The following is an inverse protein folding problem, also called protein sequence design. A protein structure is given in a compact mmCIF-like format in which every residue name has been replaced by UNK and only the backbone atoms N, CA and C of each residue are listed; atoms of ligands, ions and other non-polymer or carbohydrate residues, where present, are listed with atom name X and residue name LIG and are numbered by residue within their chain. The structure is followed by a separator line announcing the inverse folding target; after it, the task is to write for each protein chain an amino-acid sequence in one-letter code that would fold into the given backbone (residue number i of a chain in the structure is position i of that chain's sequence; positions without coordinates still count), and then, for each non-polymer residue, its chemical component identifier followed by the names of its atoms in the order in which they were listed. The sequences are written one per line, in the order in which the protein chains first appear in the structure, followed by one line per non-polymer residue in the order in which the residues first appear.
data_IF_571116984185
#
_entry.id   IF_571116984185
#
_cell.length_a   1.000
_cell.length_b   1.000
_cell.length_c   1.000
_cell.angle_alpha   90.00
_cell.angle_beta   90.00
_cell.angle_gamma   90.00
#
_symmetry.space_group_name_H-M   'P 1'
#
loop_
_entity.id
_entity.type
_entity.pdbx_description
1 polymer ?
#
# COMPACT_ATOMS: atom_id res chain seq x y z
N UNK A 1 -1.05 6.40 5.94
CA UNK A 1 -1.66 6.34 7.08
C UNK A 1 -1.21 7.27 7.99
N UNK A 2 -2.52 7.84 8.79
CA UNK A 2 -1.88 8.06 10.11
C UNK A 2 -1.63 7.53 10.88
N UNK A 3 -0.51 7.83 11.88
CA UNK A 3 0.06 7.27 13.01
C UNK A 3 -1.07 7.25 13.70
N UNK A 4 -1.53 5.28 13.65
CA UNK A 4 -2.92 4.85 14.56
C UNK A 4 -2.32 3.85 15.29
N UNK A 5 -2.76 3.58 16.62
CA UNK A 5 -2.62 2.19 17.14
C UNK A 5 -3.61 1.38 16.79
N UNK A 6 -4.50 2.09 16.42
CA UNK A 6 -5.58 0.87 15.93
C UNK A 6 -4.92 -0.55 15.01
N UNK A 7 -5.08 -1.77 15.54
CA UNK A 7 -5.18 -2.77 14.98
C UNK A 7 -5.61 -2.85 13.51
N UNK A 8 -6.62 -2.58 13.36
CA UNK A 8 -7.14 -2.83 12.08
C UNK A 8 -6.37 -2.11 11.00
N UNK A 9 -5.69 -1.14 11.21
CA UNK A 9 -5.42 -0.45 9.83
C UNK A 9 -4.22 -0.86 9.29
N UNK A 10 -3.39 -1.80 9.74
CA UNK A 10 -2.42 -2.50 9.57
C UNK A 10 -2.28 -3.92 8.88
N UNK A 11 -3.64 -4.16 8.44
CA UNK A 11 -3.99 -5.39 7.83
C UNK A 11 -5.05 -5.26 7.08
N UNK A 12 -5.30 -6.50 6.24
CA UNK A 12 -6.50 -6.36 5.00
C UNK A 12 -7.23 -7.09 5.39
N UNK A 13 -8.41 -5.83 5.87
CA UNK A 13 -9.14 -6.63 6.63
C UNK A 13 -10.55 -7.19 5.53
N UNK A 14 -10.24 -6.89 3.61
CA UNK A 14 -10.92 -7.54 2.82
C UNK A 14 -10.94 -9.16 3.45
N UNK A 15 -9.87 -9.57 3.59
CA UNK A 15 -8.88 -11.00 4.21
C UNK A 15 -9.59 -11.15 5.60
N UNK A 16 -9.15 -10.70 6.23
CA UNK A 16 -9.76 -11.06 7.44
C UNK A 16 -11.15 -10.84 8.08
N UNK A 17 -12.10 -10.29 6.90
CA UNK A 17 -13.59 -10.25 7.38
C UNK A 17 -13.99 -11.85 6.30
N UNK A 18 -13.26 -11.83 5.01
CA UNK A 18 -13.74 -12.67 3.65
C UNK A 18 -12.81 -13.72 3.81
N UNK A 19 -11.72 -13.89 4.44
CA UNK A 19 -10.96 -14.96 4.19
C UNK A 19 -11.21 -16.05 4.39
N UNK A 20 -10.34 -17.36 4.09
CA UNK A 20 -10.41 -18.89 4.55
C UNK A 20 -11.09 -18.64 6.47
N UNK A 21 -9.80 -18.21 6.98
CA UNK A 21 -10.49 -18.16 8.33
C UNK A 21 -11.77 -17.59 9.23
N UNK A 22 -12.17 -17.05 8.76
CA UNK A 22 -13.53 -15.90 9.16
C UNK A 22 -14.48 -16.18 8.49
N UNK A 23 -14.47 -16.84 7.42
CA UNK A 23 -15.40 -16.55 6.45
C UNK A 23 -16.90 -17.12 6.86
N UNK A 24 -16.78 -18.08 7.95
CA UNK A 24 -17.80 -18.66 8.99
C UNK A 24 -17.95 -18.24 9.80
N UNK A 25 -17.11 -17.15 10.35
CA UNK A 25 -17.00 -16.81 11.49
C UNK A 25 -18.49 -16.12 12.51
N UNK A 26 -19.13 -16.86 13.40
CA UNK A 26 -20.55 -16.95 13.84
C UNK A 26 -21.14 -15.76 14.47
N UNK A 27 -19.78 -14.93 14.95
CA UNK A 27 -19.98 -13.60 15.38
C UNK A 27 -19.95 -12.83 14.51
N UNK A 28 -20.74 -12.50 14.03
CA UNK A 28 -20.66 -11.14 12.54
C UNK A 28 -20.02 -10.45 12.24
N UNK A 29 -20.64 -9.21 13.47
CA UNK A 29 -20.04 -8.25 13.62
C UNK A 29 -18.69 -8.16 14.80
N UNK A 30 -18.36 -9.13 15.14
CA UNK A 30 -17.52 -9.19 16.13
C UNK A 30 -15.78 -9.34 15.22
N UNK A 31 -15.34 -7.45 14.62
CA UNK A 31 -14.60 -7.62 13.81
C UNK A 31 -12.90 -7.87 14.93
N UNK A 32 -12.94 -7.02 15.68
CA UNK A 32 -11.70 -7.62 16.42
C UNK A 32 -11.69 -9.43 17.02
N UNK A 33 -12.53 -10.14 17.10
CA UNK A 33 -12.38 -11.57 16.89
C UNK A 33 -11.99 -12.38 15.93
N UNK A 34 -12.31 -11.45 14.81
CA UNK A 34 -12.64 -12.01 13.22
C UNK A 34 -10.56 -11.63 13.21
N UNK A 35 -10.21 -10.66 13.53
CA UNK A 35 -8.96 -10.18 13.53
C UNK A 35 -8.37 -11.11 14.82
N UNK A 36 -8.55 -11.64 15.38
CA UNK A 36 -7.44 -12.14 16.55
C UNK A 36 -7.68 -13.59 16.03
N UNK A 37 -8.32 -14.27 15.40
CA UNK A 37 -8.58 -15.73 14.55
C UNK A 37 -7.69 -15.26 13.81
N UNK A 38 -7.93 -14.71 12.69
CA UNK A 38 -6.67 -14.41 11.06
C UNK A 38 -5.43 -14.15 11.58
N UNK A 39 -5.46 -13.19 12.70
CA UNK A 39 -4.16 -13.23 12.98
C UNK A 39 -3.66 -14.56 14.05
N UNK A 40 -4.04 -15.14 14.52
CA UNK A 40 -3.66 -16.60 14.99
C UNK A 40 -3.32 -17.86 14.18
N UNK A 41 -4.44 -17.82 12.99
CA UNK A 41 -4.28 -18.70 12.16
C UNK A 41 -2.73 -18.26 10.95
N UNK A 42 -2.50 -16.84 10.62
CA UNK A 42 -1.63 -16.50 9.98
C UNK A 42 0.02 -17.05 10.68
N UNK A 43 0.12 -16.02 12.20
CA UNK A 43 1.39 -16.51 13.02
C UNK A 43 1.65 -18.27 12.72
N UNK A 44 0.37 -18.82 13.02
CA UNK A 44 0.64 -20.41 13.49
C UNK A 44 0.99 -20.72 11.79
N UNK A 45 0.53 -20.44 11.11
CA UNK A 45 1.25 -20.75 9.47
C UNK A 45 2.54 -20.31 9.29
N UNK A 46 2.54 -19.05 9.62
CA UNK A 46 4.83 -18.66 9.54
C UNK A 46 5.51 -19.70 10.52
N UNK A 47 4.51 -20.03 11.45
CA UNK A 47 5.66 -20.78 12.33
C UNK A 47 5.83 -21.83 11.91
N UNK A 48 4.96 -22.73 11.44
CA UNK A 48 5.01 -23.74 10.85
C UNK A 48 5.74 -24.23 9.67
N UNK A 49 6.21 -22.85 8.73
CA UNK A 49 7.04 -22.83 7.89
C UNK A 49 8.45 -22.96 8.52
N UNK A 50 8.33 -21.50 8.60
CA UNK A 50 9.77 -21.53 9.98
C UNK A 50 10.31 -22.60 10.34
N UNK A 51 9.29 -24.18 11.14
CA UNK A 51 9.81 -25.05 11.45
C UNK A 51 10.39 -26.14 10.56
N UNK A 52 9.85 -25.76 8.83
CA UNK A 52 10.45 -26.42 7.67
C UNK A 52 11.71 -25.87 6.93
N UNK A 53 12.12 -24.84 7.16
CA UNK A 53 13.33 -24.00 6.58
C UNK A 53 14.11 -23.39 7.27
N UNK A 54 15.62 -23.28 6.35
CA UNK A 54 16.41 -22.76 7.20
C UNK A 54 16.36 -21.25 6.87
N UNK A 55 15.81 -19.84 8.06
CA UNK A 55 15.39 -18.95 8.17
C UNK A 55 16.32 -18.33 8.91
N UNK A 56 16.92 -17.35 8.68
CA UNK A 56 18.29 -16.42 9.28
C UNK A 56 17.26 -15.08 9.19
N UNK A 57 16.95 -14.45 10.33
CA UNK A 57 16.05 -13.50 10.36
C UNK A 57 17.39 -12.22 11.04
N UNK A 58 17.45 -11.23 10.75
CA UNK A 58 18.01 -10.13 10.76
C UNK A 58 17.27 -8.39 11.31
N UNK A 59 17.16 -8.52 12.42
CA UNK A 59 16.76 -6.96 12.78
C UNK A 59 17.74 -5.94 12.98
N UNK A 60 17.69 -4.95 12.04
CA UNK A 60 19.22 -4.12 12.65
C UNK A 60 18.32 -2.63 12.86
N UNK A 61 18.56 -1.75 13.67
CA UNK A 61 18.48 -0.57 14.37
C UNK A 61 19.84 0.15 13.45
N UNK A 62 19.63 0.65 12.49
CA UNK A 62 20.22 1.74 12.11
C UNK A 62 19.53 2.87 10.91
N UNK A 63 20.36 3.92 10.64
CA UNK A 63 19.56 4.77 9.47
C UNK A 63 19.46 4.20 8.06
N UNK A 64 18.34 4.32 7.53
CA UNK A 64 17.97 3.94 6.28
C UNK A 64 19.27 4.23 5.47
N UNK A 65 19.63 5.16 5.57
CA UNK A 65 20.32 6.28 5.04
C UNK A 65 21.90 5.49 4.58
N UNK A 66 22.33 4.81 6.10
CA UNK A 66 23.88 4.48 6.26
C UNK A 66 23.73 2.75 6.08
N UNK A 67 22.43 1.84 5.61
CA UNK A 67 22.09 0.75 5.52
C UNK A 67 22.94 -0.12 4.13
N UNK A 68 23.42 1.17 2.54
CA UNK A 68 24.00 0.49 1.99
C UNK A 68 25.56 0.37 2.54
N UNK A 69 26.10 1.02 3.40
CA UNK A 69 27.11 1.28 3.86
C UNK A 69 27.58 0.24 4.69
N UNK A 70 26.64 -0.28 5.37
CA UNK A 70 26.67 -1.44 6.30
C UNK A 70 26.42 -2.60 5.89
N UNK A 71 25.68 -2.69 4.56
CA UNK A 71 25.49 -4.25 3.97
C UNK A 71 26.82 -4.45 3.00
N UNK A 72 27.33 -3.31 2.41
CA UNK A 72 28.59 -3.17 1.45
C UNK A 72 29.65 -3.81 2.40
N UNK A 73 30.06 -3.38 3.74
CA UNK A 73 30.99 -4.09 4.56
C UNK A 73 30.70 -5.55 5.37
N UNK A 74 29.50 -6.33 4.88
CA UNK A 74 29.45 -7.66 5.02
C UNK A 74 29.87 -8.64 3.94
N UNK A 75 30.86 -9.55 4.33
CA UNK A 75 31.26 -9.98 3.37
C UNK A 75 30.14 -11.71 2.59
N UNK A 76 30.05 -11.71 1.60
CA UNK A 76 28.73 -12.74 0.75
C UNK A 76 27.58 -12.14 0.52
N UNK A 77 27.13 -11.08 0.27
CA UNK A 77 25.69 -10.83 0.04
C UNK A 77 25.90 -10.60 -1.35
N UNK A 78 25.01 -10.81 -2.28
CA UNK A 78 25.03 -10.94 -3.67
C UNK A 78 23.97 -9.46 -3.65
N UNK A 79 23.37 -9.10 -2.78
CA UNK A 79 21.99 -8.30 -3.03
C UNK A 79 20.63 -9.11 -2.94
N UNK A 80 19.80 -8.26 -2.75
CA UNK A 80 18.35 -8.89 -2.55
C UNK A 80 17.21 -9.20 -3.23
N UNK A 81 16.66 -10.08 -3.29
CA UNK A 81 15.87 -10.16 -4.41
C UNK A 81 14.70 -9.61 -4.84
N UNK A 82 14.25 -8.88 -3.49
CA UNK A 82 13.12 -8.09 -3.14
C UNK A 82 13.57 -7.54 -1.80
N UNK A 83 13.12 -5.90 -2.29
CA UNK A 83 12.85 -5.25 -0.93
C UNK A 83 12.08 -4.23 -1.27
N UNK A 84 10.98 -4.18 -0.02
CA UNK A 84 9.74 -3.39 -0.11
C UNK A 84 10.23 -2.46 1.30
N UNK A 85 10.43 -0.96 0.48
CA UNK A 85 10.64 0.19 1.07
C UNK A 85 9.93 1.63 2.06
N UNK A 86 8.05 0.19 1.97
CA UNK A 86 7.04 0.97 2.56
C UNK A 86 6.71 2.71 1.70
N UNK A 87 6.69 3.31 2.33
CA UNK A 87 6.32 4.91 2.32
C UNK A 87 7.62 5.87 2.08
N UNK A 88 9.03 5.37 1.52
CA UNK A 88 10.07 5.89 1.76
C UNK A 88 9.95 6.79 0.85
N UNK A 89 9.45 6.54 -0.14
CA UNK A 89 9.17 7.83 -1.52
C UNK A 89 8.79 8.76 -1.51
N UNK A 90 7.64 8.32 -0.20
CA UNK A 90 7.10 10.34 0.29
C UNK A 90 7.92 11.08 -0.12
N UNK A 91 7.72 12.21 -0.40
CA UNK A 91 8.21 13.19 -0.17
C UNK A 91 8.67 14.39 1.25
N UNK A 92 7.76 13.82 1.88
CA UNK A 92 8.00 14.01 3.42
C UNK A 92 8.95 13.31 4.28
N UNK A 93 9.08 12.16 3.53
CA UNK A 93 9.88 11.11 4.57
C UNK A 93 11.29 11.11 3.70
N UNK A 94 11.51 11.01 2.51
CA UNK A 94 12.68 10.29 1.31
C UNK A 94 12.93 11.03 0.46
N UNK A 95 11.71 10.78 -0.63
CA UNK A 95 11.28 10.81 -1.65
C UNK A 95 12.03 9.99 -2.79
N UNK A 96 11.03 9.99 -3.70
CA UNK A 96 11.25 8.70 -4.77
C UNK A 96 12.99 8.23 -5.10
N UNK A 97 13.46 9.98 -5.30
CA UNK A 97 14.76 9.85 -6.05
C UNK A 97 15.82 9.32 -4.80
N UNK A 98 16.05 9.88 -4.02
CA UNK A 98 16.54 9.63 -2.69
C UNK A 98 16.72 7.73 -2.65
N UNK A 99 14.99 7.30 -2.67
CA UNK A 99 14.67 6.21 -2.37
C UNK A 99 15.28 5.35 -3.37
N UNK A 100 15.60 5.49 -4.25
CA UNK A 100 15.69 4.55 -5.76
C UNK A 100 17.40 5.02 -5.68
N UNK A 101 17.86 5.73 -5.70
CA UNK A 101 19.48 6.11 -5.25
C UNK A 101 19.94 5.35 -4.27
N UNK A 102 19.26 4.89 -2.72
CA UNK A 102 19.94 3.91 -1.81
C UNK A 102 19.93 2.86 -1.82
N UNK A 103 18.36 2.05 -2.76
CA UNK A 103 17.94 0.81 -2.80
C UNK A 103 18.11 -0.05 -3.64
N UNK A 104 18.61 0.50 -4.92
CA UNK A 104 18.76 0.56 -6.56
C UNK A 104 20.02 -0.56 -6.16
N UNK A 105 21.09 0.01 -5.73
CA UNK A 105 22.28 -0.54 -5.56
C UNK A 105 22.84 -1.77 -5.01
N UNK A 106 21.26 -2.29 -4.10
CA UNK A 106 21.41 -3.17 -2.90
C UNK A 106 20.29 -4.41 -3.64
N UNK A 107 19.92 -4.47 -4.69
CA UNK A 107 19.40 -5.41 -5.69
C UNK A 107 20.24 -6.61 -6.05
N UNK A 108 19.51 -7.59 -6.32
CA UNK A 108 20.37 -8.62 -6.86
C UNK A 108 20.81 -7.78 -8.45
N UNK A 109 22.01 -7.61 -8.90
CA UNK A 109 22.61 -7.80 -10.25
C UNK A 109 21.51 -8.73 -11.52
N UNK A 110 20.60 -7.49 -12.62
CA UNK A 110 20.23 -8.26 -13.31
C UNK A 110 20.65 -9.77 -14.34
N UNK A 111 22.06 -9.51 -14.31
CA UNK A 111 22.68 -10.88 -14.86
C UNK A 111 22.34 -12.05 -13.62
N UNK A 112 22.07 -12.27 -12.36
CA UNK A 112 21.89 -12.88 -11.33
C UNK A 112 20.60 -13.03 -10.86
N UNK A 113 19.76 -11.85 -11.11
CA UNK A 113 18.07 -12.32 -10.40
C UNK A 113 17.68 -11.29 -11.83
N UNK A 114 16.86 -11.81 -12.94
CA UNK A 114 16.52 -10.17 -13.94
C UNK A 114 15.11 -10.40 -13.21
N UNK A 115 14.43 -10.51 -11.88
CA UNK A 115 13.29 -10.84 -11.35
C UNK A 115 13.27 -9.48 -10.48
N UNK A 116 14.62 -9.35 -9.68
CA UNK A 116 14.88 -8.43 -8.55
C UNK A 116 14.12 -7.35 -8.53
N UNK A 117 13.69 -6.53 -7.46
CA UNK A 117 12.73 -5.67 -7.69
C UNK A 117 12.61 -5.17 -5.94
N UNK A 118 11.95 -3.66 -6.57
CA UNK A 118 11.99 -2.61 -5.45
C UNK A 118 9.97 -2.54 -5.45
N UNK A 119 9.63 -2.79 -4.44
CA UNK A 119 8.13 -2.80 -3.74
C UNK A 119 8.08 -0.99 -2.98
N UNK A 120 7.56 -0.19 -3.65
CA UNK A 120 7.36 1.09 -3.04
C UNK A 120 5.98 1.16 -2.89
N UNK A 121 5.47 1.59 -1.85
CA UNK A 121 3.79 2.50 -1.81
C UNK A 121 4.19 3.82 -1.49
N UNK A 122 3.08 4.24 -1.89
CA UNK A 122 2.49 5.82 -2.23
C UNK A 122 1.05 6.26 -1.77
N UNK A 123 1.32 7.35 -1.01
CA UNK A 123 0.08 7.45 -0.14
C UNK A 123 -0.20 9.14 -0.56
N UNK A 124 0.35 9.55 0.46
CA UNK A 124 0.32 10.89 1.00
C UNK A 124 0.33 12.23 -0.48
N UNK A 125 1.53 11.53 -1.22
CA UNK A 125 1.53 12.58 -2.38
C UNK A 125 0.48 12.04 -3.33
N UNK A 126 0.28 11.12 -3.22
CA UNK A 126 -0.80 11.06 -4.41
C UNK A 126 -2.04 11.40 -4.25
N UNK A 127 -2.51 11.94 -2.51
CA UNK A 127 -3.23 12.29 -2.10
C UNK A 127 -3.54 13.92 -2.37
N UNK A 128 -2.15 14.46 -2.28
CA UNK A 128 -1.70 15.95 -2.41
C UNK A 128 -2.06 16.39 -3.67
N UNK A 129 -2.33 15.79 -4.66
CA UNK A 129 -2.40 15.94 -6.25
C UNK A 129 -3.63 16.16 -6.71
N UNK A 130 -4.43 15.92 -5.75
CA UNK A 130 -6.21 16.00 -5.53
C UNK A 130 -6.65 17.44 -5.89
N UNK A 131 -7.53 18.03 -6.34
CA UNK A 131 -8.17 18.89 -6.95
C UNK A 131 -9.83 18.93 -7.16
N UNK A 132 -10.59 20.16 -7.14
CA UNK A 132 -11.46 20.05 -7.11
C UNK A 132 -12.49 19.40 -8.51
N UNK A 133 -11.38 19.84 -9.87
CA UNK A 133 -11.96 19.27 -11.36
C UNK A 133 -11.84 18.05 -11.49
N UNK A 134 -11.57 17.08 -10.35
CA UNK A 134 -11.57 15.66 -10.47
C UNK A 134 -13.43 15.75 -9.68
N UNK A 135 -13.44 15.78 -8.61
CA UNK A 135 -15.14 15.60 -8.19
C UNK A 135 -16.33 15.20 -8.77
N UNK A 136 -16.19 15.22 -9.86
CA UNK A 136 -17.92 15.98 -10.52
C UNK A 136 -18.02 14.31 -10.90
N UNK A 137 -17.24 13.63 -11.27
CA UNK A 137 -17.46 12.14 -12.03
C UNK A 137 -17.33 10.99 -11.01
N UNK A 138 -17.23 11.49 -9.42
CA UNK A 138 -17.16 10.10 -8.59
C UNK A 138 -18.06 10.43 -7.50
N UNK A 139 -18.91 11.68 -7.48
CA UNK A 139 -19.65 11.52 -6.51
C UNK A 139 -21.19 11.10 -6.42
N UNK A 140 -21.31 10.87 -8.53
CA UNK A 140 -22.57 9.81 -8.60
C UNK A 140 -22.08 8.34 -8.59
N UNK A 141 -20.97 8.04 -8.23
CA UNK A 141 -20.53 6.45 -7.89
C UNK A 141 -20.74 6.11 -6.47
N UNK A 142 -20.31 7.48 -5.67
CA UNK A 142 -20.02 7.74 -4.19
C UNK A 142 -22.17 7.27 -3.64
N UNK A 143 -22.74 7.81 -4.24
CA UNK A 143 -24.25 7.57 -3.96
C UNK A 143 -24.72 6.59 -3.99
N UNK A 144 -24.50 5.63 -4.33
CA UNK A 144 -24.96 4.05 -4.45
C UNK A 144 -24.29 3.52 -2.93
N UNK A 145 -23.13 3.86 -2.28
CA UNK A 145 -22.63 3.24 -1.67
C UNK A 145 -23.18 4.45 0.23
N UNK A 146 -23.37 5.15 0.08
CA UNK A 146 -23.75 6.31 0.83
C UNK A 146 -25.17 6.62 1.03
N UNK A 147 -25.01 7.15 2.21
CA UNK A 147 -26.32 7.61 2.75
C UNK A 147 -26.33 9.13 2.13
N UNK A 148 -27.26 9.78 1.63
CA UNK A 148 -27.98 11.03 1.68
C UNK A 148 -27.92 12.04 3.10
N UNK A 149 -27.14 12.80 3.47
CA UNK A 149 -27.09 13.36 4.62
C UNK A 149 -28.76 14.13 4.75
N UNK A 150 -28.52 13.83 6.46
CA UNK A 150 -29.84 14.68 7.07
C UNK A 150 -30.09 16.05 7.20
N UNK A 151 -28.83 16.75 7.11
CA UNK A 151 -28.69 17.66 7.45
C UNK A 151 -27.38 18.22 6.42
N UNK A 152 -27.50 19.17 6.61
CA UNK A 152 -26.53 20.43 5.65
C UNK A 152 -25.28 21.24 7.11
N UNK A 153 -25.58 20.22 8.03
CA UNK A 153 -24.55 20.73 8.90
C UNK A 153 -22.77 20.10 8.84
N UNK A 154 -21.95 20.92 9.02
CA UNK A 154 -20.79 20.61 8.96
C UNK A 154 -20.78 19.19 9.93
N UNK A 155 -21.07 18.97 10.87
CA UNK A 155 -21.24 17.70 12.05
C UNK A 155 -21.98 16.80 11.47
N UNK A 156 -22.60 16.75 10.81
CA UNK A 156 -23.41 15.54 9.87
C UNK A 156 -23.08 14.33 10.10
N UNK A 157 -23.33 13.31 10.42
CA UNK A 157 -22.28 12.29 10.56
C UNK A 157 -22.55 11.50 9.10
N UNK A 158 -23.43 11.59 8.12
CA UNK A 158 -23.23 11.07 6.79
C UNK A 158 -22.16 12.03 5.89
N UNK A 159 -22.57 13.22 6.48
CA UNK A 159 -21.84 14.69 5.79
C UNK A 159 -20.29 14.20 6.06
N UNK A 160 -19.88 13.95 6.80
CA UNK A 160 -18.67 13.68 7.32
C UNK A 160 -18.33 12.45 6.94
N UNK A 161 -18.76 11.49 6.76
CA UNK A 161 -18.70 10.36 6.51
C UNK A 161 -18.19 10.04 4.64
N UNK A 162 -19.06 11.04 4.01
CA UNK A 162 -19.31 11.23 2.27
C UNK A 162 -18.51 12.10 2.02
N UNK A 163 -17.80 13.07 2.99
CA UNK A 163 -16.18 13.89 2.81
C UNK A 163 -15.10 12.67 2.76
N UNK A 164 -15.45 12.26 3.76
CA UNK A 164 -14.10 11.04 4.26
C UNK A 164 -14.28 9.58 2.83
N UNK A 165 -15.26 9.36 2.82
CA UNK A 165 -15.34 8.50 2.01
C UNK A 165 -15.00 8.49 -0.20
N UNK A 166 -15.42 9.72 -0.19
CA UNK A 166 -15.35 10.47 -1.75
C UNK A 166 -14.13 10.08 -2.41
N UNK A 167 -12.98 9.87 -1.33
CA UNK A 167 -11.63 9.80 -1.76
C UNK A 167 -11.09 8.22 -2.67
N UNK A 168 -12.62 6.92 -2.12
CA UNK A 168 -12.31 5.77 -2.79
C UNK A 168 -13.10 6.23 -4.55
N UNK A 169 -13.50 6.95 -4.73
CA UNK A 169 -14.78 7.16 -6.05
C UNK A 169 -12.95 8.08 -6.74
N UNK A 170 -12.58 8.76 -6.35
CA UNK A 170 -11.35 9.52 -7.39
C UNK A 170 -10.67 9.18 -8.14
N UNK A 171 -10.18 9.80 -9.16
CA UNK A 171 -9.61 9.44 -10.46
C UNK A 171 -8.08 9.19 -9.55
N UNK A 172 -7.60 8.50 -8.95
CA UNK A 172 -6.26 8.11 -8.39
C UNK A 172 -5.03 8.09 -9.52
N UNK A 173 -5.53 7.46 -10.63
CA UNK A 173 -4.48 7.22 -11.89
C UNK A 173 -4.18 8.57 -12.66
N UNK A 174 -4.93 9.53 -12.52
CA UNK A 174 -4.78 11.04 -13.08
C UNK A 174 -3.98 11.59 -11.95
N UNK A 175 -4.63 11.03 -10.34
CA UNK A 175 -3.89 11.75 -9.79
C UNK A 175 -1.96 11.35 -9.35
N UNK A 176 -1.84 10.03 -9.72
CA UNK A 176 -0.37 9.54 -9.92
C UNK A 176 0.06 9.54 -10.87
N UNK A 177 -0.26 10.07 -12.32
CA UNK A 177 0.41 10.38 -13.42
C UNK A 177 0.28 12.02 -13.35
N UNK A 178 -0.05 12.59 -12.89
CA UNK A 178 0.12 14.43 -12.13
C UNK A 178 1.39 13.95 -11.31
N UNK A 179 1.80 13.67 -10.56
CA UNK A 179 2.55 12.88 -9.14
C UNK A 179 4.00 12.82 -10.14
N UNK A 180 4.06 11.59 -11.00
CA UNK A 180 4.94 11.44 -11.95
C UNK A 180 5.16 12.57 -12.69
N UNK A 181 4.18 13.16 -13.60
CA UNK A 181 5.27 14.38 -14.25
C UNK A 181 5.95 15.45 -12.83
N UNK A 182 4.97 15.86 -12.03
CA UNK A 182 5.63 16.33 -11.36
C UNK A 182 7.33 16.42 -10.47
N UNK A 183 7.67 15.08 -10.20
CA UNK A 183 8.62 14.40 -9.44
C UNK A 183 9.52 13.75 -10.58
N UNK A 184 9.59 14.11 -12.09
CA UNK A 184 10.22 13.59 -13.11
C UNK A 184 10.33 12.13 -13.06
N UNK A 185 9.47 11.28 -12.78
CA UNK A 185 9.49 10.17 -13.25
C UNK A 185 9.96 9.38 -14.77
N UNK A 186 10.19 10.40 -15.79
CA UNK A 186 10.89 9.83 -16.88
C UNK A 186 12.13 10.07 -17.03
N UNK A 187 12.82 10.56 -16.00
CA UNK A 187 14.29 10.81 -15.65
C UNK A 187 14.68 9.15 -15.01
N UNK A 188 14.39 8.89 -14.21
CA UNK A 188 14.43 7.85 -13.27
C UNK A 188 14.77 6.73 -13.62
N UNK A 189 14.65 5.90 -15.30
CA UNK A 189 15.09 4.87 -15.81
C UNK A 189 16.25 5.00 -15.87
N UNK A 190 16.32 6.27 -16.42
CA UNK A 190 18.21 6.69 -17.17
C UNK A 190 19.06 6.72 -15.69
N UNK A 191 18.97 7.59 -14.72
CA UNK A 191 19.26 7.77 -13.82
C UNK A 191 19.99 6.27 -13.01
N UNK A 192 18.97 5.30 -12.49
CA UNK A 192 19.09 4.52 -11.81
C UNK A 192 19.08 2.95 -12.76
N UNK A 193 18.76 2.81 -14.18
CA UNK A 193 18.47 1.66 -14.95
C UNK A 193 17.51 0.69 -13.99
N UNK A 194 16.31 1.41 -13.49
CA UNK A 194 14.93 1.04 -12.87
C UNK A 194 13.74 1.44 -13.58
N UNK A 195 13.11 0.73 -14.22
CA UNK A 195 11.41 0.77 -14.64
C UNK A 195 10.32 0.64 -14.02
N UNK A 196 9.70 1.30 -14.19
CA UNK A 196 8.29 0.89 -13.25
C UNK A 196 8.14 -0.49 -13.93
N UNK A 197 7.05 -1.69 -13.09
CA UNK A 197 6.51 -2.41 -14.17
C UNK A 197 5.17 -1.92 -14.36
N UNK A 198 4.70 -2.43 -15.74
CA UNK A 198 3.32 -1.70 -16.28
C UNK A 198 2.40 -2.59 -15.54
N UNK A 199 2.35 -4.12 -15.29
CA UNK A 199 1.68 -4.88 -13.98
C UNK A 199 2.25 -4.94 -12.72
N UNK A 200 1.90 -4.75 -11.93
CA UNK A 200 2.35 -5.89 -10.48
C UNK A 200 2.12 -7.17 -10.68
N UNK A 201 3.05 -7.64 -9.84
CA UNK A 201 2.74 -9.31 -9.44
C UNK A 201 2.83 -9.59 -8.19
N UNK A 202 3.19 -9.12 -7.07
CA UNK A 202 3.41 -9.17 -5.80
C UNK A 202 1.99 -8.26 -5.18
N UNK A 203 1.35 -7.39 -5.24
CA UNK A 203 0.31 -6.48 -4.87
C UNK A 203 -0.32 -5.70 -6.00
N UNK A 204 -1.91 -5.60 -6.30
CA UNK A 204 -2.25 -4.84 -6.87
C UNK A 204 -2.08 -3.34 -6.78
N UNK A 205 -2.03 -2.87 -7.74
CA UNK A 205 -1.76 -1.52 -8.01
C UNK A 205 -2.17 -0.40 -6.59
N UNK A 206 -3.62 -0.41 -6.44
CA UNK A 206 -4.94 0.17 -5.66
C UNK A 206 -5.46 -0.59 -4.73
N UNK A 207 -4.77 -1.84 -4.26
CA UNK A 207 -5.66 -3.09 -3.71
C UNK A 207 -6.49 -2.59 -2.60
N UNK A 208 -6.38 -1.32 -2.22
CA UNK A 208 -7.69 -0.15 -1.33
C UNK A 208 -8.76 0.14 -1.59
N UNK A 209 -9.04 0.03 -3.31
CA UNK A 209 -9.75 0.46 -3.30
C UNK A 209 -11.20 -0.26 -4.03
N UNK A 210 -12.40 -0.22 -3.99
CA UNK A 210 -13.29 -1.03 -4.14
C UNK A 210 -13.84 -0.88 -5.89
N UNK A 211 -13.89 -2.17 -6.34
CA UNK A 211 -13.77 -2.89 -8.01
C UNK A 211 -14.78 -1.65 -8.74
N UNK A 212 -15.23 -1.07 -9.69
CA UNK A 212 -16.37 -0.88 -10.16
C UNK A 212 -17.43 -0.79 -10.16
N UNK A 213 -17.76 -2.37 -9.97
CA UNK A 213 -19.36 -2.73 -9.07
C UNK A 213 -18.81 -3.71 -8.02
N UNK A 214 -18.13 -3.11 -7.03
CA UNK A 214 -18.15 -3.54 -6.03
C UNK A 214 -19.12 -3.84 -5.17
N UNK A 215 -19.68 -5.34 -4.09
CA UNK A 215 -20.75 -4.82 -3.38
C UNK A 215 -20.69 -4.19 -2.19
N UNK A 216 -22.01 -3.15 -1.61
CA UNK A 216 -21.90 -2.55 -0.60
C UNK A 216 -20.74 -2.98 0.56
N UNK A 217 -21.22 -4.47 1.27
CA UNK A 217 -20.27 -5.09 1.98
C UNK A 217 -18.84 -5.06 1.65
N UNK A 218 -17.99 -5.02 0.38
CA UNK A 218 -16.80 -4.89 0.26
C UNK A 218 -16.13 -3.35 0.49
N UNK A 219 -17.14 -2.17 -0.06
CA UNK A 219 -17.15 -0.93 0.23
C UNK A 219 -16.96 -1.03 1.58
N UNK A 220 -17.80 -1.21 2.72
CA UNK A 220 -17.90 -1.06 3.89
C UNK A 220 -17.04 -1.15 4.94
N UNK A 221 -16.30 -2.60 4.38
CA UNK A 221 -14.93 -3.28 4.58
C UNK A 221 -13.57 -2.17 4.74
N UNK A 222 -13.52 -1.67 3.24
CA UNK A 222 -12.38 -0.83 2.81
C UNK A 222 -12.41 0.39 3.61
N UNK A 223 -14.04 0.87 3.80
CA UNK A 223 -14.11 2.29 4.39
C UNK A 223 -13.64 2.01 5.81
N UNK A 224 -14.31 0.94 6.63
CA UNK A 224 -14.05 0.72 7.81
C UNK A 224 -12.49 0.52 8.27
N UNK A 225 -11.40 -0.08 6.78
CA UNK A 225 -10.21 -0.64 7.29
C UNK A 225 -9.31 0.87 7.46
N UNK A 226 -9.34 2.26 7.52
CA UNK A 226 -8.65 3.26 7.66
C UNK A 226 -7.92 3.66 5.90
N UNK A 227 -8.30 3.10 5.08
CA UNK A 227 -7.44 3.44 4.00
C UNK A 227 -8.33 4.35 3.68
N UNK A 228 -7.16 5.16 2.43
CA UNK A 228 -7.68 6.19 1.87
C UNK A 228 -8.12 6.18 0.59
N UNK A 229 -7.58 5.08 0.37
CA UNK A 229 -7.81 4.69 -1.56
C UNK A 229 -6.53 5.46 -1.79
N UNK A 230 -5.74 5.94 -1.50
CA UNK A 230 -4.67 6.52 -2.57
C UNK A 230 -3.26 5.54 -2.35
N UNK A 231 -3.64 4.44 -1.84
CA UNK A 231 -2.52 3.79 -1.17
C UNK A 231 -2.37 2.82 -3.21
N UNK A 232 -0.97 3.17 -3.48
CA UNK A 232 -0.64 3.19 -4.49
C UNK A 232 0.91 2.22 -4.41
N UNK A 233 0.96 0.59 -5.06
CA UNK A 233 1.81 0.48 -5.02
C UNK A 233 2.48 0.15 -6.12
N UNK A 234 4.06 0.42 -6.63
CA UNK A 234 4.67 0.18 -7.30
C UNK A 234 5.78 -1.02 -7.41
N UNK A 235 6.09 -1.57 -8.40
CA UNK A 235 6.64 -2.52 -8.58
C UNK A 235 8.17 -2.06 -9.54
N UNK A 236 9.36 -1.59 -8.89
CA UNK A 236 10.60 -1.20 -10.00
C UNK A 236 11.49 -2.56 -10.33
N UNK A 237 11.45 -2.82 -11.44
CA UNK A 237 12.74 -4.10 -12.13
C UNK A 237 13.59 -3.15 -12.72
N UNK A 238 14.54 -3.82 -13.12
CA UNK A 238 15.49 -3.53 -13.66
C UNK A 238 14.96 -3.50 -15.41
N UNK A 239 15.92 -2.33 -16.14
CA UNK A 239 15.09 -1.95 -17.54
C UNK A 239 15.52 -2.87 -18.15
#
# INVERSE_FOLDING_TARGET
MPDSADPRISWNLLEVCTGPFTANYPAKNDLYGRLFIYLRETLLGFCRQLSKQEVKIRVLSIDPLSLPGYLKRQPGDPGFDRIETYITAEKDVLGIDATLAIFSPLLKPKILNPKAMLLVLFVCDIEDMWSRDTLDQDVARATKYLSEPETTDDNDADLIRNRRASSFFSNVSKSFDLYKKSTGFGTLTRKYGLKMRGNNTIVAHWPMRPGKNAPQEVFDILEASGASGYERYVEWEWA
#
